data_IF_556055349706
#
_entry.id   IF_556055349706
#
_cell.length_a   1.000
_cell.length_b   1.000
_cell.length_c   1.000
_cell.angle_alpha   90.00
_cell.angle_beta   90.00
_cell.angle_gamma   90.00
#
_symmetry.space_group_name_H-M   'P 1'
#
loop_
_entity.id
_entity.type
_entity.pdbx_description
1 polymer ?
#
# COMPACT_ATOMS: atom_id res chain seq x y z
N UNK A 1 -10.71 -11.07 -6.32
CA UNK A 1 -9.41 -10.77 -6.91
C UNK A 1 -8.82 -11.60 -7.79
N UNK A 2 -8.11 -11.19 -8.85
CA UNK A 2 -7.47 -11.67 -9.78
C UNK A 2 -5.70 -11.48 -10.06
N UNK A 3 -5.01 -12.29 -9.76
CA UNK A 3 -3.64 -12.16 -10.07
C UNK A 3 -3.08 -12.01 -10.82
N UNK A 4 -2.03 -11.36 -11.62
CA UNK A 4 -1.33 -11.37 -12.85
C UNK A 4 -0.31 -11.41 -12.93
N UNK A 5 0.93 -11.95 -13.00
CA UNK A 5 2.05 -11.98 -12.85
C UNK A 5 2.92 -10.99 -13.97
N UNK A 6 3.66 -10.53 -13.39
CA UNK A 6 4.37 -9.09 -14.26
C UNK A 6 5.77 -9.57 -14.66
N UNK A 7 5.83 -9.53 -16.13
CA UNK A 7 6.89 -10.01 -16.84
C UNK A 7 8.13 -9.96 -16.55
N UNK A 8 8.68 -11.32 -15.92
CA UNK A 8 10.17 -11.68 -15.24
C UNK A 8 10.03 -12.51 -14.08
N UNK A 9 11.17 -12.35 -12.86
CA UNK A 9 10.53 -13.32 -12.01
C UNK A 9 10.07 -13.35 -10.57
N UNK A 10 9.89 -11.90 -10.84
CA UNK A 10 9.05 -11.09 -9.67
C UNK A 10 8.13 -10.43 -9.80
N UNK A 11 7.32 -9.93 -9.58
CA UNK A 11 5.84 -9.45 -9.03
C UNK A 11 4.78 -10.05 -9.61
N UNK A 12 4.01 -9.12 -9.33
CA UNK A 12 2.39 -9.79 -9.65
C UNK A 12 1.51 -8.34 -9.47
N UNK A 13 0.26 -8.07 -10.95
CA UNK A 13 -0.76 -6.94 -10.44
C UNK A 13 -2.39 -7.92 -10.03
N UNK A 14 -2.77 -7.22 -8.93
CA UNK A 14 -3.42 -7.46 -8.34
C UNK A 14 -4.38 -6.51 -8.88
N UNK A 15 -5.97 -7.30 -9.24
CA UNK A 15 -7.32 -6.67 -10.15
C UNK A 15 -8.07 -7.01 -9.28
N UNK A 16 -9.20 -6.21 -9.49
CA UNK A 16 -10.52 -6.64 -8.73
C UNK A 16 -10.43 -6.27 -7.34
N UNK A 17 -9.63 -5.09 -7.55
CA UNK A 17 -9.87 -5.16 -5.43
C UNK A 17 -9.63 -3.52 -5.51
N UNK A 18 -10.39 -2.74 -4.79
CA UNK A 18 -10.30 -1.68 -4.08
C UNK A 18 -10.62 -1.67 -2.47
N UNK A 19 -9.17 -0.94 -2.47
CA UNK A 19 -8.69 -0.91 -0.90
C UNK A 19 -9.22 0.11 -0.05
N UNK A 20 -10.21 1.02 -1.07
CA UNK A 20 -10.89 1.95 -0.06
C UNK A 20 -12.23 1.69 0.54
N UNK A 21 -12.43 0.20 -0.06
CA UNK A 21 -13.65 -1.00 0.71
C UNK A 21 -13.49 -1.19 1.89
N UNK A 22 -11.96 -1.18 2.10
CA UNK A 22 -11.21 -2.03 3.81
C UNK A 22 -10.61 -3.11 3.41
N UNK A 23 -9.71 -3.66 4.10
CA UNK A 23 -9.49 -4.62 4.20
C UNK A 23 -9.53 -5.28 5.55
N UNK A 24 -10.31 -6.59 4.95
CA UNK A 24 -10.49 -7.48 6.76
C UNK A 24 -9.47 -8.42 6.51
N UNK A 25 -9.98 -9.01 7.58
CA UNK A 25 -8.73 -10.76 8.14
C UNK A 25 -8.39 -11.32 7.03
N UNK A 26 -9.39 -11.48 6.25
CA UNK A 26 -8.86 -12.55 5.27
C UNK A 26 -8.29 -12.14 3.58
N UNK A 27 -8.23 -10.24 3.63
CA UNK A 27 -8.07 -9.92 2.58
C UNK A 27 -6.34 -9.43 2.89
N UNK A 28 -6.07 -9.06 4.03
CA UNK A 28 -4.89 -8.89 4.53
C UNK A 28 -3.77 -10.17 4.99
N UNK A 29 -4.52 -11.40 5.17
CA UNK A 29 -3.56 -12.69 4.68
C UNK A 29 -3.46 -12.89 3.72
N UNK A 30 -4.41 -12.54 2.51
CA UNK A 30 -4.09 -13.12 1.24
C UNK A 30 -3.08 -12.28 0.59
N UNK A 31 -2.78 -10.45 0.62
CA UNK A 31 -2.35 -9.99 0.16
C UNK A 31 -0.92 -10.28 1.47
N UNK A 32 -0.70 -10.72 2.15
CA UNK A 32 0.61 -10.99 2.77
C UNK A 32 1.17 -12.22 2.19
N UNK A 33 0.60 -13.24 1.58
CA UNK A 33 0.43 -14.45 1.28
C UNK A 33 1.32 -14.12 -0.17
N UNK A 34 0.99 -13.44 -0.88
CA UNK A 34 0.59 -13.29 -2.30
C UNK A 34 2.40 -12.15 -2.52
N UNK A 35 2.49 -11.33 -1.08
CA UNK A 35 3.35 -10.59 -1.38
C UNK A 35 4.84 -11.60 -0.93
N UNK A 36 4.57 -12.60 -0.20
CA UNK A 36 5.83 -13.73 -0.11
C UNK A 36 6.17 -14.85 -1.07
N UNK A 37 5.00 -14.39 -2.29
CA UNK A 37 5.27 -15.50 -3.40
C UNK A 37 5.68 -14.56 -5.04
N UNK A 38 5.08 -13.37 -4.43
CA UNK A 38 5.68 -12.47 -5.44
C UNK A 38 6.78 -11.49 -5.38
N UNK A 39 7.05 -11.20 -4.15
CA UNK A 39 8.23 -9.85 -3.54
C UNK A 39 7.81 -8.53 -3.86
N UNK A 40 6.87 -8.58 -5.02
CA UNK A 40 6.54 -7.09 -5.02
C UNK A 40 4.35 -7.25 -5.59
N UNK A 41 3.90 -6.25 -5.11
CA UNK A 41 2.48 -6.06 -5.57
C UNK A 41 1.95 -4.89 -6.05
N UNK A 42 1.82 -4.85 -7.29
CA UNK A 42 1.20 -3.50 -8.30
C UNK A 42 -0.75 -3.78 -7.83
N UNK A 43 -1.07 -2.11 -7.67
CA UNK A 43 -2.17 -2.06 -7.46
C UNK A 43 -2.50 -1.08 -8.18
N UNK A 44 -3.51 -0.91 -9.49
CA UNK A 44 -3.42 0.39 -10.42
C UNK A 44 -4.83 0.59 -9.67
N UNK A 45 -5.19 2.10 -10.10
CA UNK A 45 -6.41 2.92 -10.39
C UNK A 45 -7.18 2.71 -8.54
N UNK A 46 -6.20 3.22 -7.50
CA UNK A 46 -6.69 3.12 -6.18
C UNK A 46 -7.03 4.55 -5.64
N UNK A 47 -7.79 4.92 -5.45
CA UNK A 47 -8.42 6.00 -5.21
C UNK A 47 -8.61 6.05 -3.60
N UNK A 48 -7.26 5.91 -2.93
CA UNK A 48 -7.54 6.13 -1.57
C UNK A 48 -6.69 7.47 -0.97
N UNK A 49 -7.17 6.60 0.94
CA UNK A 49 -6.94 7.87 1.07
C UNK A 49 -5.46 7.56 2.55
N UNK A 50 -5.20 8.52 2.95
CA UNK A 50 -3.65 8.34 3.72
C UNK A 50 -4.29 7.21 5.11
N UNK A 51 -5.44 7.17 5.14
CA UNK A 51 -5.67 6.47 6.24
C UNK A 51 -5.71 5.15 5.71
N UNK A 52 -6.08 4.80 4.70
CA UNK A 52 -6.29 3.63 3.73
C UNK A 52 -5.37 3.16 3.50
N UNK A 53 -3.97 3.98 2.84
CA UNK A 53 -2.55 3.74 2.84
C UNK A 53 -2.10 2.95 3.84
N UNK A 54 -2.38 3.64 5.02
CA UNK A 54 -1.89 3.18 6.75
C UNK A 54 -2.66 2.34 6.63
N UNK A 55 -3.54 1.88 6.91
CA UNK A 55 -4.26 0.88 6.75
C UNK A 55 -3.71 -0.54 6.33
N UNK A 56 -3.47 -0.59 4.96
CA UNK A 56 -2.65 -1.00 3.91
C UNK A 56 -1.32 -1.23 4.93
N UNK A 57 -0.28 -0.88 5.04
CA UNK A 57 0.83 -0.84 5.50
C UNK A 57 0.61 -1.03 6.83
N UNK A 58 -0.21 -1.46 8.16
CA UNK A 58 -0.11 -2.25 9.19
C UNK A 58 -0.63 -3.47 8.67
N UNK A 59 -0.97 -4.01 7.41
CA UNK A 59 -1.13 -5.78 7.46
C UNK A 59 0.09 -5.97 7.30
N UNK A 60 1.65 -5.43 6.62
CA UNK A 60 2.58 -5.98 6.74
C UNK A 60 3.51 -5.80 7.85
N UNK A 61 2.79 -5.05 8.88
CA UNK A 61 3.97 -4.28 10.27
C UNK A 61 3.44 -3.27 10.55
N UNK A 62 4.04 -2.96 11.76
CA UNK A 62 3.78 -1.78 12.23
C UNK A 62 4.52 -0.45 11.71
N UNK A 63 3.73 0.17 11.23
CA UNK A 63 3.98 1.63 10.41
C UNK A 63 5.02 2.44 11.49
N UNK A 64 5.97 2.41 10.36
CA UNK A 64 6.87 3.81 11.76
C UNK A 64 6.15 5.12 11.74
N UNK A 65 6.21 6.15 12.48
CA UNK A 65 5.86 7.29 12.40
C UNK A 65 6.61 8.30 11.54
N UNK A 66 6.77 8.55 10.83
CA UNK A 66 7.76 9.42 10.17
C UNK A 66 7.53 11.01 10.56
N UNK A 67 8.70 10.89 10.87
CA UNK A 67 8.96 12.71 11.71
C UNK A 67 8.47 13.52 11.24
N UNK A 68 7.70 14.60 11.94
CA UNK A 68 7.15 15.51 11.53
C UNK A 68 8.08 16.76 10.68
N UNK A 69 8.02 16.51 9.50
CA UNK A 69 9.06 17.34 8.72
C UNK A 69 8.26 18.91 8.59
N UNK A 70 9.35 19.08 9.41
CA UNK A 70 9.46 20.80 9.75
C UNK A 70 8.62 21.55 8.54
N UNK A 71 7.48 21.59 8.29
CA UNK A 71 6.89 22.74 7.23
C UNK A 71 7.70 23.89 7.33
N UNK A 72 8.50 24.08 6.76
CA UNK A 72 9.44 25.57 6.75
C UNK A 72 7.83 26.48 6.92
N UNK A 73 8.16 26.87 8.17
CA UNK A 73 6.80 28.05 8.31
C UNK A 73 8.44 29.45 7.43
N UNK A 74 7.37 29.85 6.61
CA UNK A 74 7.45 31.25 5.77
C UNK A 74 8.53 31.79 6.40
N UNK A 75 9.25 31.94 5.65
CA UNK A 75 11.02 33.08 5.98
C UNK A 75 9.81 34.47 5.24
N UNK A 76 9.71 35.18 6.22
CA UNK A 76 9.37 36.52 5.75
C UNK A 76 10.45 36.71 5.01
N UNK A 77 10.51 37.43 3.90
CA UNK A 77 11.21 38.22 3.50
C UNK A 77 11.07 39.85 3.65
N UNK A 78 12.38 39.81 4.28
CA UNK A 78 12.54 41.33 4.61
C UNK A 78 13.98 41.86 3.50
#
# INVERSE_FOLDING_TARGET
MNVKRVAGAIGAELQAINLADGIDGELAATLRALLNEHEVLFLRDQAISAADQKALAEVFGPCRPTPPTARSRDSPRS
#
